data_IF_670285277820
#
_entry.id   IF_670285277820
#
_cell.length_a   1.000
_cell.length_b   1.000
_cell.length_c   1.000
_cell.angle_alpha   90.00
_cell.angle_beta   90.00
_cell.angle_gamma   90.00
#
_symmetry.space_group_name_H-M   'P 1'
#
loop_
_entity.id
_entity.type
_entity.pdbx_description
1 polymer ?
#
# COMPACT_ATOMS: atom_id res chain seq x y z
N UNK A 1 21.86 11.08 -12.67
CA UNK A 1 21.68 10.56 -11.14
C UNK A 1 22.82 10.60 -10.13
N UNK A 2 23.20 10.98 -9.17
CA UNK A 2 24.22 10.95 -8.33
C UNK A 2 25.82 11.12 -9.38
N UNK A 3 25.97 12.04 -9.71
CA UNK A 3 26.94 12.35 -10.79
C UNK A 3 27.12 11.60 -12.24
N UNK A 4 26.37 10.83 -12.44
CA UNK A 4 26.54 9.70 -13.71
C UNK A 4 25.19 10.45 -14.73
N UNK A 5 25.66 10.66 -15.93
CA UNK A 5 25.31 10.75 -17.14
C UNK A 5 24.42 10.14 -17.32
N UNK A 6 23.13 10.31 -17.70
CA UNK A 6 22.28 9.16 -18.39
C UNK A 6 22.29 9.67 -20.08
N UNK A 7 22.38 8.72 -21.01
CA UNK A 7 22.04 9.26 -22.38
C UNK A 7 20.50 9.30 -22.69
N UNK A 8 20.06 10.13 -23.67
CA UNK A 8 19.10 10.58 -24.22
C UNK A 8 18.28 9.06 -24.82
N UNK A 9 17.31 8.87 -24.46
CA UNK A 9 16.28 7.77 -24.67
C UNK A 9 16.62 5.89 -23.76
N UNK A 10 17.04 6.46 -23.00
CA UNK A 10 17.26 5.79 -21.37
C UNK A 10 15.89 5.49 -20.76
N UNK A 11 15.73 4.73 -20.67
CA UNK A 11 14.08 3.84 -20.03
C UNK A 11 14.66 4.02 -18.92
N UNK A 12 14.16 4.56 -17.59
CA UNK A 12 14.47 4.81 -16.28
C UNK A 12 12.96 4.08 -15.81
N UNK A 13 13.01 2.96 -14.75
CA UNK A 13 12.11 2.38 -13.78
C UNK A 13 12.70 3.11 -12.78
N UNK A 14 11.43 3.76 -12.19
CA UNK A 14 11.86 4.01 -10.34
C UNK A 14 11.01 2.99 -9.97
N UNK A 15 12.51 2.40 -9.02
CA UNK A 15 12.19 1.02 -7.66
C UNK A 15 11.22 1.95 -6.53
N UNK A 16 10.08 2.05 -6.86
CA UNK A 16 9.29 2.60 -5.51
C UNK A 16 9.03 1.84 -4.18
N UNK A 17 9.11 0.50 -4.30
CA UNK A 17 9.10 -0.60 -3.26
C UNK A 17 10.80 -0.44 -2.46
N UNK A 18 11.79 0.28 -3.30
CA UNK A 18 12.60 0.17 -2.52
C UNK A 18 12.87 1.45 -1.08
N UNK A 19 12.16 2.22 -2.02
CA UNK A 19 11.99 3.22 -0.54
C UNK A 19 11.01 2.91 0.42
N UNK A 20 9.72 2.19 -0.08
CA UNK A 20 8.66 1.91 0.80
C UNK A 20 9.59 0.48 1.80
N UNK A 21 10.43 0.03 1.31
CA UNK A 21 10.54 -1.26 2.42
C UNK A 21 12.08 -0.68 2.89
N UNK A 22 12.60 0.53 2.88
CA UNK A 22 14.05 1.01 3.25
C UNK A 22 13.80 0.77 4.66
N UNK A 23 14.90 -0.01 5.39
CA UNK A 23 14.39 -0.28 7.43
C UNK A 23 15.32 1.05 7.84
N UNK A 24 15.49 1.66 7.38
CA UNK A 24 16.14 3.10 8.11
C UNK A 24 15.20 4.31 7.99
N UNK A 25 14.17 4.11 6.45
CA UNK A 25 13.07 4.79 6.84
C UNK A 25 11.93 4.50 7.70
N UNK A 26 11.87 3.02 7.75
CA UNK A 26 10.45 2.36 8.08
C UNK A 26 10.93 0.85 8.97
N UNK A 27 11.35 1.09 10.13
CA UNK A 27 11.77 0.04 11.00
C UNK A 27 10.63 -1.05 10.56
N UNK A 28 10.89 -2.48 10.57
CA UNK A 28 10.58 -3.69 10.14
C UNK A 28 9.40 -3.24 9.05
N UNK A 29 9.65 -3.07 7.98
CA UNK A 29 8.75 -2.67 6.37
C UNK A 29 8.25 -3.58 6.03
N UNK A 30 8.31 -4.97 6.96
CA UNK A 30 7.50 -5.92 6.11
C UNK A 30 6.16 -6.59 6.96
N UNK A 31 6.03 -5.51 8.10
CA UNK A 31 4.76 -5.98 8.79
C UNK A 31 4.39 -5.07 8.58
N UNK A 32 2.75 -5.43 8.69
CA UNK A 32 1.89 -4.38 8.88
C UNK A 32 1.15 -3.78 9.40
N UNK A 33 2.39 -2.83 9.78
CA UNK A 33 2.01 -1.49 11.35
C UNK A 33 1.42 -0.07 10.94
N UNK A 34 -0.07 0.27 10.92
CA UNK A 34 -0.91 1.15 10.92
C UNK A 34 -0.07 2.03 11.83
N UNK A 35 0.41 2.06 13.21
CA UNK A 35 0.69 3.29 14.39
C UNK A 35 1.93 4.02 13.02
N UNK A 36 2.82 3.54 12.53
CA UNK A 36 3.74 4.22 11.91
C UNK A 36 3.55 5.45 10.99
N UNK A 37 1.88 5.75 10.68
CA UNK A 37 1.47 6.59 10.39
C UNK A 37 0.75 7.51 11.31
N UNK A 38 0.89 7.23 12.44
CA UNK A 38 0.22 8.64 13.26
C UNK A 38 1.55 9.12 14.49
N UNK A 39 1.41 10.07 14.95
CA UNK A 39 2.01 10.78 15.94
C UNK A 39 1.88 9.95 17.54
N UNK A 40 2.32 10.69 18.07
CA UNK A 40 2.16 10.42 19.65
C UNK A 40 0.55 10.51 20.20
N UNK A 41 -0.14 11.49 19.76
CA UNK A 41 -1.25 11.69 19.74
C UNK A 41 -2.50 10.72 19.25
N UNK A 42 -1.55 9.89 18.40
CA UNK A 42 -2.79 9.33 17.41
C UNK A 42 -3.26 10.05 16.38
N UNK A 43 -2.58 11.17 15.82
CA UNK A 43 -3.09 12.13 14.60
C UNK A 43 -1.85 11.64 13.66
N UNK A 44 -2.74 11.76 12.26
CA UNK A 44 -2.20 10.96 10.85
C UNK A 44 -1.22 12.19 10.36
N UNK A 45 0.16 11.17 9.97
CA UNK A 45 1.43 11.85 9.89
C UNK A 45 1.43 11.73 7.97
N UNK A 46 1.83 12.87 7.81
CA UNK A 46 1.69 12.73 6.56
C UNK A 46 3.08 12.49 5.66
N UNK A 47 3.61 11.36 5.06
CA UNK A 47 4.88 11.30 4.44
C UNK A 47 4.87 11.03 3.30
N UNK A 48 5.94 12.46 2.89
CA UNK A 48 5.78 12.59 1.19
C UNK A 48 6.94 11.62 0.92
N UNK A 49 7.45 10.95 1.38
CA UNK A 49 7.96 9.59 0.71
C UNK A 49 7.34 8.34 0.80
N UNK A 50 5.78 8.31 1.17
CA UNK A 50 5.06 7.34 0.53
C UNK A 50 5.02 7.76 -0.67
N UNK A 51 4.95 6.72 -1.62
CA UNK A 51 4.72 7.74 -3.25
C UNK A 51 3.91 6.02 -3.75
N UNK A 52 3.12 6.00 -3.87
CA UNK A 52 2.59 4.74 -4.64
C UNK A 52 1.62 5.53 -6.01
N UNK A 53 1.56 6.51 -5.64
CA UNK A 53 1.45 7.43 -7.05
C UNK A 53 2.44 7.54 -7.72
N UNK A 54 3.56 7.22 -7.84
CA UNK A 54 4.45 8.76 -8.46
C UNK A 54 5.32 9.82 -7.58
N UNK A 55 5.83 10.10 -8.52
CA UNK A 55 6.37 11.81 -8.50
C UNK A 55 5.97 12.56 -9.90
N UNK A 56 6.17 14.31 -9.49
CA UNK A 56 6.31 14.71 -11.15
C UNK A 56 5.43 14.87 -12.22
N UNK A 57 6.02 15.32 -13.19
CA UNK A 57 4.82 15.66 -14.27
C UNK A 57 4.59 14.19 -14.80
N UNK A 58 4.55 13.19 -14.44
CA UNK A 58 4.06 11.60 -14.55
C UNK A 58 3.36 11.14 -13.44
N UNK A 59 2.99 11.60 -12.25
CA UNK A 59 2.74 11.30 -11.51
C UNK A 59 1.41 10.65 -11.56
N UNK A 60 0.26 9.74 -11.03
CA UNK A 60 -1.17 9.25 -11.55
C UNK A 60 -1.90 9.85 -11.26
N UNK A 61 -2.53 10.42 -12.55
CA UNK A 61 -3.79 11.67 -12.31
C UNK A 61 -5.06 10.97 -11.72
N UNK A 62 -5.11 10.03 -11.67
CA UNK A 62 -6.20 9.24 -11.14
C UNK A 62 -5.82 8.84 -9.26
N UNK A 63 -4.94 9.75 -8.63
CA UNK A 63 -4.59 9.63 -7.31
C UNK A 63 -5.44 10.66 -6.60
N UNK A 64 -6.02 11.12 -6.85
CA UNK A 64 -7.41 11.88 -6.23
C UNK A 64 -8.68 11.14 -6.00
N UNK A 65 -9.08 10.18 -7.20
CA UNK A 65 -9.91 9.57 -7.09
C UNK A 65 -10.25 7.88 -6.66
N UNK A 66 -8.83 7.31 -6.47
CA UNK A 66 -8.05 6.48 -6.20
C UNK A 66 -8.14 6.72 -4.58
N UNK A 67 -7.84 7.73 -3.97
CA UNK A 67 -7.86 8.10 -2.35
C UNK A 67 -9.09 7.94 -2.04
N UNK A 68 -10.00 8.24 -2.76
CA UNK A 68 -11.82 8.90 -2.33
C UNK A 68 -12.46 7.55 -2.41
N UNK A 69 -11.71 6.80 -3.46
CA UNK A 69 -12.19 4.92 -3.40
C UNK A 69 -11.89 4.19 -2.27
N UNK A 70 -10.93 4.25 -1.98
CA UNK A 70 -10.42 3.78 -1.29
C UNK A 70 -10.67 3.86 0.22
N UNK A 71 -11.03 5.23 0.51
CA UNK A 71 -11.69 5.90 2.01
C UNK A 71 -13.09 5.17 1.99
N UNK A 72 -13.26 5.21 0.91
CA UNK A 72 -15.80 5.22 0.89
C UNK A 72 -15.55 3.65 0.45
N UNK A 73 -14.74 2.82 -0.18
CA UNK A 73 -15.24 1.48 -0.04
C UNK A 73 -14.48 1.04 1.34
N UNK A 74 -13.48 0.72 1.45
CA UNK A 74 -12.87 0.44 2.77
C UNK A 74 -13.70 1.00 4.39
N UNK A 75 -13.72 1.99 4.42
CA UNK A 75 -14.51 2.53 5.40
C UNK A 75 -15.89 1.68 6.04
N UNK A 76 -16.42 1.62 4.29
CA UNK A 76 -17.95 1.55 4.09
C UNK A 76 -18.14 -0.01 4.39
N UNK A 77 -17.30 -0.93 3.90
CA UNK A 77 -16.81 -2.45 3.95
C UNK A 77 -16.81 -3.17 5.54
N UNK A 78 -15.74 -2.05 6.34
CA UNK A 78 -15.62 -2.31 7.68
C UNK A 78 -16.85 -2.03 8.63
N UNK A 79 -17.32 -0.87 8.34
CA UNK A 79 -18.76 -0.60 9.08
C UNK A 79 -19.93 -1.36 9.05
N UNK A 80 -19.78 -2.21 7.71
CA UNK A 80 -21.11 -2.74 7.29
C UNK A 80 -20.62 -4.56 7.58
N UNK A 81 -19.40 -4.98 7.63
CA UNK A 81 -19.17 -6.22 7.81
C UNK A 81 -17.99 -6.28 8.63
N UNK A 82 -17.82 -7.39 9.20
CA UNK A 82 -16.91 -8.12 10.06
C UNK A 82 -16.19 -9.21 9.18
N UNK A 83 -14.95 -9.27 8.63
CA UNK A 83 -13.93 -10.30 7.72
C UNK A 83 -13.35 -11.16 8.36
N UNK A 84 -13.79 -12.58 8.65
CA UNK A 84 -13.05 -13.15 9.00
C UNK A 84 -12.52 -14.58 8.10
N UNK A 85 -11.50 -14.66 8.32
CA UNK A 85 -11.25 -16.10 7.71
C UNK A 85 -11.87 -17.44 7.08
N UNK A 86 -11.99 -18.59 5.93
CA UNK A 86 -12.78 -18.65 5.65
C UNK A 86 -13.11 -20.26 6.84
N UNK A 87 -12.45 -20.57 7.43
CA UNK A 87 -11.65 -21.70 8.55
C UNK A 87 -11.24 -20.93 9.39
N UNK A 88 -12.11 -21.06 11.00
CA UNK A 88 -11.83 -20.63 12.21
C UNK A 88 -10.16 -20.82 12.22
N UNK A 89 -9.38 -21.54 11.83
CA UNK A 89 -8.12 -22.16 12.42
C UNK A 89 -6.87 -21.07 11.56
N UNK A 90 -7.22 -20.79 10.19
CA UNK A 90 -5.93 -20.09 9.63
C UNK A 90 -6.14 -19.09 9.00
N UNK A 91 -5.15 -17.96 9.10
CA UNK A 91 -5.28 -16.98 7.87
C UNK A 91 -4.76 -17.20 7.06
N UNK A 92 -5.28 -16.58 6.05
CA UNK A 92 -4.42 -17.17 4.56
C UNK A 92 -3.35 -16.49 4.34
N UNK A 93 -2.17 -17.60 4.14
CA UNK A 93 -1.04 -17.21 3.70
C UNK A 93 -0.60 -15.64 2.61
N UNK A 94 0.54 -14.68 3.48
CA UNK A 94 0.75 -13.98 2.47
C UNK A 94 1.65 -14.11 1.44
N UNK A 95 0.66 -14.24 0.27
CA UNK A 95 1.38 -15.10 -0.84
C UNK A 95 0.88 -14.04 -2.27
N UNK A 96 1.78 -13.80 -2.92
CA UNK A 96 1.54 -12.74 -4.07
C UNK A 96 1.74 -13.42 -5.40
N UNK A 97 0.88 -12.78 -6.30
CA UNK A 97 1.14 -13.32 -7.66
C UNK A 97 2.12 -12.12 -8.30
N UNK A 98 3.43 -12.77 -9.04
CA UNK A 98 4.62 -11.92 -9.12
C UNK A 98 3.80 -11.25 -10.70
N UNK A 99 4.40 -10.26 -10.99
CA UNK A 99 3.55 -9.62 -11.91
C UNK A 99 4.42 -7.93 -11.96
N UNK A 100 3.63 -6.96 -13.15
CA UNK A 100 3.40 -5.82 -13.29
C UNK A 100 3.39 -4.77 -11.88
N UNK A 101 1.88 -5.74 -11.90
CA UNK A 101 1.42 -5.29 -10.20
C UNK A 101 1.18 -6.54 -8.95
N UNK A 102 1.62 -6.16 -8.17
CA UNK A 102 1.33 -6.99 -6.98
C UNK A 102 0.28 -6.95 -6.68
N UNK A 103 -0.60 -8.23 -6.95
CA UNK A 103 -1.45 -8.44 -6.37
C UNK A 103 -1.45 -9.39 -5.21
N UNK A 104 -2.33 -9.72 -3.97
CA UNK A 104 -2.09 -11.24 -3.81
C UNK A 104 -3.24 -12.24 -4.14
N UNK A 105 -2.70 -13.45 -3.79
CA UNK A 105 -3.23 -14.38 -4.63
C UNK A 105 -4.54 -14.94 -4.34
N UNK A 106 -5.15 -15.57 -4.51
CA UNK A 106 -6.73 -15.95 -4.61
C UNK A 106 -7.15 -16.34 -3.39
N UNK A 107 -7.47 -15.94 -2.51
CA UNK A 107 -7.97 -16.01 -1.07
C UNK A 107 -9.75 -16.13 -0.69
N UNK A 108 -10.12 -16.47 0.26
CA UNK A 108 -11.89 -16.75 1.06
C UNK A 108 -11.83 -15.68 2.19
N UNK A 109 -12.56 -14.99 2.25
CA UNK A 109 -12.96 -14.95 3.51
C UNK A 109 -14.61 -15.19 3.92
N UNK A 110 -15.16 -15.26 4.92
CA UNK A 110 -16.58 -14.58 5.41
C UNK A 110 -16.75 -12.76 5.36
N UNK A 111 -17.54 -12.87 4.84
CA UNK A 111 -18.13 -11.03 5.67
C UNK A 111 -19.42 -11.49 6.26
N UNK A 112 -19.16 -11.04 7.45
CA UNK A 112 -20.40 -11.07 8.46
C UNK A 112 -21.44 -9.34 8.62
N UNK A 113 -22.02 -9.53 8.86
CA UNK A 113 -23.15 -8.24 8.71
C UNK A 113 -23.22 -8.11 10.11
N UNK A 114 -22.86 -6.37 10.21
CA UNK A 114 -22.67 -5.40 11.41
C UNK A 114 -24.13 -4.84 11.96
N UNK A 115 -24.76 -5.37 12.76
CA UNK A 115 -25.92 -4.53 13.44
C UNK A 115 -25.10 -2.74 13.84
#
# INVERSE_FOLDING_TARGET
MEGYKIPKGTIVIPQFQSVHLDEELYPSPEHFDPERHLDQNGAFIKDDRITPFSLGKRACLGESLAKMELFLFLSHLLQKFEFRPETNEKVPPIEYNTGFLLSPKAFKCCAFSRN
#
